data_IF_807811911817
#
_entry.id   IF_807811911817
#
_cell.length_a   1.000
_cell.length_b   1.000
_cell.length_c   1.000
_cell.angle_alpha   90.00
_cell.angle_beta   90.00
_cell.angle_gamma   90.00
#
_symmetry.space_group_name_H-M   'P 1'
#
loop_
_entity.id
_entity.type
_entity.pdbx_description
1 polymer ?
#
# COMPACT_ATOMS: atom_id res chain seq x y z
N UNK A 1 -10.02 10.30 12.83
CA UNK A 1 -9.24 9.76 11.59
C UNK A 1 -9.01 8.85 10.71
N UNK A 2 -7.98 9.05 9.19
CA UNK A 2 -7.55 8.67 7.94
C UNK A 2 -7.93 6.94 8.18
N UNK A 3 -8.89 6.27 7.56
CA UNK A 3 -8.71 4.76 7.61
C UNK A 3 -7.59 4.51 6.50
N UNK A 4 -6.59 3.66 6.32
CA UNK A 4 -5.60 3.40 5.64
C UNK A 4 -5.53 2.07 5.89
N UNK A 5 -5.61 1.07 4.80
CA UNK A 5 -4.89 -0.12 4.73
C UNK A 5 -3.69 -0.85 4.07
N UNK A 6 -2.70 -1.63 4.73
CA UNK A 6 -1.54 -1.68 4.42
C UNK A 6 -1.32 -3.00 4.41
N UNK A 7 -0.81 -3.43 2.62
CA UNK A 7 -0.46 -4.65 2.75
C UNK A 7 1.11 -5.04 2.98
N UNK A 8 1.53 -6.01 4.09
CA UNK A 8 3.30 -6.34 4.33
C UNK A 8 2.81 -7.19 5.08
N UNK A 9 3.67 -8.34 4.54
CA UNK A 9 4.24 -9.72 5.09
C UNK A 9 5.80 -9.63 6.36
N UNK A 10 6.08 -8.55 5.94
CA UNK A 10 7.03 -8.45 7.53
C UNK A 10 6.41 -7.45 8.67
N UNK A 11 6.52 -8.37 9.75
CA UNK A 11 5.73 -7.36 10.93
C UNK A 11 6.46 -6.48 11.45
N UNK A 12 7.53 -6.74 11.20
CA UNK A 12 8.43 -5.58 12.03
C UNK A 12 8.80 -4.60 11.26
N UNK A 13 8.71 -4.13 9.94
CA UNK A 13 8.22 -2.84 8.72
C UNK A 13 6.93 -2.36 9.01
N UNK A 14 5.78 -3.54 8.89
CA UNK A 14 4.41 -3.52 9.37
C UNK A 14 4.54 -2.35 10.71
N UNK A 15 4.47 -2.69 11.99
CA UNK A 15 4.37 -2.37 12.68
C UNK A 15 5.28 -1.16 12.91
N UNK A 16 6.53 -0.66 12.91
CA UNK A 16 6.97 0.70 12.46
C UNK A 16 6.18 1.46 11.32
N UNK A 17 5.78 1.14 10.03
CA UNK A 17 5.11 2.01 9.61
C UNK A 17 3.57 2.29 10.44
N UNK A 18 2.94 1.27 10.88
CA UNK A 18 1.79 1.39 11.27
C UNK A 18 2.28 2.79 12.62
N UNK A 19 2.85 2.55 13.80
CA UNK A 19 3.46 3.18 15.12
C UNK A 19 3.55 4.66 14.55
N UNK A 20 4.41 5.07 13.74
CA UNK A 20 4.18 6.58 12.71
C UNK A 20 3.22 6.46 12.20
N UNK A 21 2.43 6.39 11.69
CA UNK A 21 1.62 6.68 11.04
C UNK A 21 0.17 7.13 12.29
N UNK A 22 0.12 6.03 12.81
CA UNK A 22 -0.97 6.39 13.89
C UNK A 22 -0.52 8.24 15.01
N UNK A 23 0.38 8.22 14.98
CA UNK A 23 0.82 9.68 16.03
C UNK A 23 0.74 10.33 14.61
N UNK A 24 0.29 10.32 13.36
CA UNK A 24 0.31 11.43 12.44
C UNK A 24 -1.64 11.27 12.14
N UNK A 25 -2.46 10.72 13.37
CA UNK A 25 -3.99 10.67 12.90
C UNK A 25 -4.55 9.83 11.72
N UNK A 26 -3.63 8.95 11.43
CA UNK A 26 -4.30 7.64 10.52
C UNK A 26 -4.54 6.47 11.50
N UNK A 27 -5.29 5.83 10.87
CA UNK A 27 -5.55 4.54 12.04
C UNK A 27 -5.41 2.66 10.55
N UNK A 28 -4.02 2.48 10.91
CA UNK A 28 -3.22 1.83 10.38
C UNK A 28 -4.22 0.15 10.58
N UNK A 29 -4.51 -0.42 9.47
CA UNK A 29 -4.78 -1.48 9.45
C UNK A 29 -3.67 -2.55 8.56
N UNK A 30 -3.04 -3.38 9.27
CA UNK A 30 -1.98 -3.99 8.13
C UNK A 30 -2.83 -5.45 7.86
N UNK A 31 -2.09 -5.98 7.13
CA UNK A 31 -2.52 -7.02 6.08
C UNK A 31 -1.79 -8.17 5.40
N UNK A 32 -1.53 -9.13 6.09
CA UNK A 32 -0.59 -9.89 5.67
C UNK A 32 -0.45 -10.91 4.02
N UNK A 33 -1.15 -10.94 3.47
CA UNK A 33 -2.11 -11.27 2.19
C UNK A 33 -2.39 -11.10 1.61
N UNK A 34 -2.41 -10.81 0.17
CA UNK A 34 -3.33 -9.55 -1.06
C UNK A 34 -4.84 -10.21 -0.63
N UNK A 35 -4.90 -11.81 -0.35
CA UNK A 35 -6.10 -12.33 0.19
C UNK A 35 -7.33 -11.60 0.88
N UNK A 36 -6.42 -11.26 1.94
CA UNK A 36 -7.05 -10.77 3.45
C UNK A 36 -7.26 -8.94 2.73
N UNK A 37 -6.37 -8.39 2.47
CA UNK A 37 -7.22 -7.15 2.14
C UNK A 37 -7.94 -6.82 0.89
N UNK A 38 -7.97 -7.69 0.32
CA UNK A 38 -9.30 -8.05 -0.98
C UNK A 38 -10.57 -8.38 -0.27
N UNK A 39 -10.53 -9.19 0.65
CA UNK A 39 -11.92 -9.43 1.21
C UNK A 39 -12.00 -8.31 2.17
N UNK A 40 -11.24 -7.17 2.91
CA UNK A 40 -11.42 -6.03 3.90
C UNK A 40 -12.14 -5.15 2.94
N UNK A 41 -11.64 -4.59 1.75
CA UNK A 41 -12.06 -3.72 0.79
C UNK A 41 -13.30 -4.45 0.19
N UNK A 42 -13.93 -5.20 0.35
CA UNK A 42 -15.03 -5.63 -0.26
C UNK A 42 -16.18 -5.37 0.61
N UNK A 43 -15.76 -5.35 2.25
CA UNK A 43 -16.54 -5.12 2.87
C UNK A 43 -16.83 -3.67 3.28
N UNK A 44 -15.31 -3.02 3.56
CA UNK A 44 -15.21 -1.42 3.70
C UNK A 44 -13.84 -0.43 2.67
N UNK A 45 -14.10 0.46 2.54
CA UNK A 45 -13.29 0.88 1.69
C UNK A 45 -12.50 2.03 2.61
N UNK A 46 -11.39 2.01 2.57
CA UNK A 46 -10.60 3.01 3.39
C UNK A 46 -10.05 4.50 2.73
N UNK A 47 -9.37 5.04 2.99
CA UNK A 47 -9.04 6.52 2.43
C UNK A 47 -8.23 6.20 1.80
N UNK A 48 -7.18 5.19 1.66
CA UNK A 48 -6.08 5.19 1.30
C UNK A 48 -5.78 3.65 1.88
N UNK A 49 -4.69 3.41 0.04
CA UNK A 49 -4.15 2.02 0.33
C UNK A 49 -2.82 1.82 -0.01
N UNK A 50 -1.73 1.14 1.32
CA UNK A 50 -0.01 0.76 0.98
C UNK A 50 -0.16 -0.13 0.42
N UNK A 51 0.52 -0.98 -0.44
CA UNK A 51 0.92 -2.01 -1.33
C UNK A 51 2.13 -2.41 -1.52
N UNK A 52 2.48 -3.75 -0.30
CA UNK A 52 3.49 -4.23 -1.06
C UNK A 52 3.72 -4.84 -2.38
N UNK A 53 4.71 -4.72 -2.89
CA UNK A 53 4.99 -5.30 -4.52
C UNK A 53 5.03 -7.17 -4.38
N UNK A 54 5.63 -7.39 -3.51
CA UNK A 54 5.93 -9.16 -3.25
C UNK A 54 5.45 -9.10 -2.08
N UNK A 55 4.30 -9.78 -2.39
CA UNK A 55 3.38 -10.43 -1.20
C UNK A 55 3.29 -12.21 -1.13
N UNK A 56 3.33 -12.73 0.13
CA UNK A 56 3.46 -14.30 -0.14
C UNK A 56 2.09 -15.12 -0.81
N UNK A 57 1.11 -14.73 -1.18
CA UNK A 57 0.23 -15.05 -2.23
C UNK A 57 0.20 -14.39 -3.59
N UNK A 58 0.94 -13.40 -3.76
CA UNK A 58 1.24 -13.43 -5.50
C UNK A 58 1.88 -11.82 -5.47
N UNK A 59 1.96 -11.12 -6.51
CA UNK A 59 1.78 -9.88 -6.62
C UNK A 59 0.63 -8.37 -6.58
N UNK A 60 1.52 -7.21 -5.57
CA UNK A 60 0.45 -6.52 -5.47
C UNK A 60 0.11 -5.16 -6.51
N UNK A 61 0.98 -5.23 -7.89
CA UNK A 61 0.27 -4.82 -8.78
C UNK A 61 -1.16 -5.39 -9.54
N UNK A 62 -1.05 -6.99 -9.68
CA UNK A 62 -1.98 -7.51 -9.73
C UNK A 62 -3.46 -6.76 -9.05
N UNK A 63 -3.18 -6.51 -7.86
CA UNK A 63 -4.24 -6.54 -6.82
C UNK A 63 -4.78 -4.75 -6.91
N UNK A 64 -3.71 -3.88 -7.09
CA UNK A 64 -3.62 -2.85 -7.33
C UNK A 64 -4.65 -2.60 -9.15
N UNK A 65 -4.55 -3.63 -10.05
CA UNK A 65 -5.01 -3.27 -11.10
C UNK A 65 -6.64 -4.03 -10.72
N UNK A 66 -6.81 -4.51 -10.06
CA UNK A 66 -8.45 -4.63 -9.28
C UNK A 66 -9.11 -4.35 -9.05
N UNK A 67 -8.40 -3.05 -7.80
CA UNK A 67 -8.48 -2.29 -7.08
C UNK A 67 -9.66 -0.92 -7.67
N UNK A 68 -8.06 -0.34 -8.81
CA UNK A 68 -8.24 -0.13 -9.69
C UNK A 68 -9.82 0.25 -11.12
N UNK A 69 -9.77 -1.01 -11.29
CA UNK A 69 -10.86 -1.39 -11.99
C UNK A 69 -12.58 -1.43 -11.32
N UNK A 70 -12.39 -1.51 -9.84
CA UNK A 70 -13.55 -1.13 -8.75
C UNK A 70 -13.62 0.57 -8.57
N UNK A 71 -12.39 0.69 -7.79
CA UNK A 71 -12.46 2.20 -6.90
C UNK A 71 -11.89 3.17 -7.90
N UNK A 72 -12.23 3.50 -8.66
CA UNK A 72 -11.00 4.74 -9.77
C UNK A 72 -10.58 5.77 -9.07
N UNK A 73 -11.04 6.36 -7.90
CA UNK A 73 -10.68 7.41 -7.51
C UNK A 73 -9.47 6.79 -5.70
N UNK A 74 -9.44 5.58 -5.40
CA UNK A 74 -8.49 5.16 -4.22
C UNK A 74 -7.69 5.37 -4.42
N UNK A 75 -6.49 6.28 -3.71
CA UNK A 75 -5.77 6.30 -3.81
C UNK A 75 -4.64 5.14 -3.21
N UNK A 76 -3.61 5.28 -4.01
CA UNK A 76 -2.93 3.09 -3.87
C UNK A 76 -1.28 4.02 -3.81
N UNK A 77 -0.71 3.80 -3.26
CA UNK A 77 1.25 3.85 -3.02
C UNK A 77 2.07 2.75 -2.60
N UNK A 78 2.60 2.43 -3.92
CA UNK A 78 3.67 1.27 -3.60
C UNK A 78 4.56 1.41 -2.37
N UNK A 79 5.16 0.73 -1.56
CA UNK A 79 6.36 0.58 -0.60
C UNK A 79 6.61 -1.02 -0.66
N UNK A 80 7.59 -0.97 -1.93
CA UNK A 80 8.93 -2.16 -1.84
C UNK A 80 9.62 -2.30 -2.51
N UNK A 81 10.95 -2.94 -2.32
CA UNK A 81 12.55 -3.34 -2.75
C UNK A 81 12.61 -3.00 -4.41
N UNK A 82 11.44 -2.95 -5.07
CA UNK A 82 11.60 -3.15 -6.94
C UNK A 82 11.71 -1.43 -6.95
N UNK A 83 12.86 -1.48 -7.58
CA UNK A 83 13.30 0.24 -7.61
C UNK A 83 13.36 -0.21 -8.78
N UNK A 84 13.52 -0.55 -10.10
CA UNK A 84 13.84 -0.63 -11.44
C UNK A 84 12.75 -0.23 -11.91
N UNK A 85 13.48 0.99 -13.19
CA UNK A 85 12.44 2.00 -13.80
C UNK A 85 10.95 0.97 -14.66
N UNK A 86 11.44 -0.02 -14.89
CA UNK A 86 10.10 -1.11 -15.36
C UNK A 86 9.19 -1.95 -14.56
N UNK A 87 9.44 -1.75 -13.67
CA UNK A 87 8.78 -2.16 -12.27
C UNK A 87 7.81 -0.65 -11.98
N UNK A 88 8.21 0.15 -11.94
CA UNK A 88 8.03 2.05 -11.79
C UNK A 88 7.10 2.22 -12.83
N UNK A 89 7.39 1.91 -14.06
CA UNK A 89 6.07 1.81 -14.70
C UNK A 89 5.15 1.13 -15.04
N UNK A 90 5.10 -0.02 -14.69
CA UNK A 90 4.17 -1.25 -14.56
C UNK A 90 3.34 -0.75 -13.13
N UNK A 91 3.82 -0.43 -11.95
CA UNK A 91 3.29 0.42 -11.10
C UNK A 91 2.46 1.17 -11.19
N UNK A 92 2.74 2.15 -11.96
CA UNK A 92 1.45 3.48 -12.59
C UNK A 92 0.98 2.88 -13.66
N UNK A 93 1.21 1.88 -14.37
CA UNK A 93 0.17 1.43 -15.38
C UNK A 93 -0.98 0.46 -15.10
N UNK A 94 -0.73 0.19 -13.82
CA UNK A 94 -1.73 -0.61 -12.98
C UNK A 94 -2.28 0.22 -12.13
N UNK A 95 -2.21 1.74 -12.33
CA UNK A 95 -3.34 2.72 -11.42
C UNK A 95 -2.85 2.73 -10.29
N UNK A 96 -1.39 3.15 -9.84
CA UNK A 96 -0.82 3.49 -8.37
C UNK A 96 -0.90 4.98 -8.64
N UNK A 97 -0.85 5.53 -7.77
CA UNK A 97 -0.94 6.97 -7.71
C UNK A 97 0.76 7.27 -7.35
N UNK A 98 1.22 6.57 -6.52
CA UNK A 98 2.76 6.81 -6.40
C UNK A 98 3.69 5.62 -5.69
N UNK A 99 4.96 5.51 -5.74
CA UNK A 99 5.12 5.00 -5.91
C UNK A 99 7.04 5.09 -4.32
N UNK A 100 7.08 4.05 -3.30
CA UNK A 100 8.39 4.37 -2.78
C UNK A 100 9.20 3.15 -2.65
N UNK A 101 9.92 3.63 -2.59
CA UNK A 101 11.15 2.14 -2.55
C UNK A 101 11.58 2.09 -1.53
N UNK A 102 11.85 0.72 -0.89
CA UNK A 102 12.47 0.44 0.38
C UNK A 102 13.89 0.09 0.13
N UNK A 103 15.33 0.62 1.06
CA UNK A 103 14.41 1.40 2.39
C UNK A 103 14.35 3.03 1.82
N UNK A 104 13.28 2.98 2.90
CA UNK A 104 12.79 5.01 2.99
C UNK A 104 12.82 5.09 4.68
N UNK A 105 12.81 6.55 3.71
CA UNK A 105 12.70 7.42 6.15
C UNK A 105 10.74 7.21 5.92
N UNK A 106 10.42 7.15 7.35
CA UNK A 106 9.19 6.90 7.09
C UNK A 106 8.51 9.02 6.87
N UNK A 107 9.29 9.57 6.92
CA UNK A 107 9.06 11.34 6.93
C UNK A 107 8.97 10.64 5.61
N UNK A 108 9.46 10.70 4.40
CA UNK A 108 9.88 10.54 3.18
C UNK A 108 8.29 9.97 2.83
N UNK A 109 8.16 9.18 3.44
CA UNK A 109 6.81 7.98 2.86
C UNK A 109 4.92 9.26 3.35
N UNK A 110 5.58 9.64 4.63
CA UNK A 110 4.43 10.52 5.29
C UNK A 110 4.16 11.78 3.89
N UNK A 111 5.20 12.00 3.49
CA UNK A 111 5.41 13.24 3.21
C UNK A 111 4.31 13.04 1.51
N UNK A 112 4.43 11.51 0.71
CA UNK A 112 4.20 11.24 -0.45
C UNK A 112 2.66 10.71 -0.31
N UNK A 113 1.98 10.31 1.22
CA UNK A 113 0.52 10.16 1.50
C UNK A 113 -0.21 11.53 1.44
N UNK A 114 0.19 12.95 1.80
CA UNK A 114 -0.21 13.80 1.71
C UNK A 114 -0.63 14.44 0.34
#
# INVERSE_FOLDING_TARGET
>A
MIDLYYAEDDPNIANTVKEYLEQKDFKVTIYDTLASIKQALEIHVPAMVLLDWNMPDGRGDYLCKWIRGTWKELPIIFLTVRGDSCDIVSGFQNGADDYVVKPFELEVLYSRIL
#
